data_IF_880779412173
#
_entry.id   IF_880779412173
#
_cell.length_a   1.000
_cell.length_b   1.000
_cell.length_c   1.000
_cell.angle_alpha   90.00
_cell.angle_beta   90.00
_cell.angle_gamma   90.00
#
_symmetry.space_group_name_H-M   'P 1'
#
loop_
_entity.id
_entity.type
_entity.pdbx_description
1 polymer ?
#
# COMPACT_ATOMS: atom_id res chain seq x y z
N UNK A 1 17.57 14.65 -14.97
CA UNK A 1 17.61 13.17 -14.98
C UNK A 1 16.63 12.53 -15.71
N UNK A 2 17.27 11.44 -16.40
CA UNK A 2 16.37 10.36 -16.89
C UNK A 2 15.57 10.02 -15.64
N UNK A 3 14.03 9.73 -15.87
CA UNK A 3 13.51 8.80 -14.97
C UNK A 3 13.89 7.46 -15.03
N UNK A 4 13.68 6.51 -14.25
CA UNK A 4 14.06 5.42 -13.98
C UNK A 4 12.51 4.29 -14.63
N UNK A 5 12.71 3.90 -15.64
CA UNK A 5 12.31 3.06 -16.35
C UNK A 5 11.43 1.86 -15.45
N UNK A 6 9.61 2.03 -15.46
CA UNK A 6 9.19 0.72 -14.55
C UNK A 6 9.24 -0.99 -15.28
N UNK A 7 9.41 -0.41 -16.61
CA UNK A 7 9.33 -1.49 -17.72
C UNK A 7 10.39 -3.04 -16.70
N UNK A 8 9.77 -3.95 -16.79
CA UNK A 8 9.95 -5.28 -16.32
C UNK A 8 10.55 -5.07 -14.73
N UNK A 9 10.62 -3.99 -13.74
CA UNK A 9 10.49 -4.09 -12.58
C UNK A 9 9.50 -5.10 -12.23
N UNK A 10 10.02 -5.80 -11.04
CA UNK A 10 9.29 -7.04 -10.20
C UNK A 10 8.27 -6.24 -8.79
N UNK A 11 7.25 -6.13 -9.11
CA UNK A 11 6.72 -4.95 -7.33
C UNK A 11 5.59 -6.04 -7.75
N UNK A 12 5.10 -6.30 -6.26
CA UNK A 12 4.74 -6.93 -5.58
C UNK A 12 3.38 -5.89 -4.67
N UNK A 13 2.34 -6.04 -4.97
CA UNK A 13 1.45 -4.68 -4.36
C UNK A 13 0.49 -5.67 -3.51
N UNK A 14 0.61 -5.29 -2.14
CA UNK A 14 -0.60 -5.57 -0.94
C UNK A 14 -1.86 -5.01 -0.94
N UNK A 15 -2.63 -5.74 -1.26
CA UNK A 15 -4.78 -4.97 -1.29
C UNK A 15 -5.00 -4.52 -2.31
N UNK A 16 -3.83 -4.87 -3.77
CA UNK A 16 -4.15 -4.44 -4.96
C UNK A 16 -5.81 -4.59 -5.40
N UNK A 17 -6.43 -5.17 -4.74
CA UNK A 17 -7.66 -5.30 -5.41
C UNK A 17 -9.13 -3.75 -4.81
N UNK A 18 -8.99 -2.81 -4.62
CA UNK A 18 -9.85 -2.44 -3.96
C UNK A 18 -8.70 -0.54 -4.23
N UNK A 19 -9.42 0.32 -3.80
CA UNK A 19 -8.83 1.35 -3.45
C UNK A 19 -7.21 2.21 -4.17
N UNK A 20 -6.37 2.79 -3.02
CA UNK A 20 -5.03 3.24 -3.77
C UNK A 20 -4.39 1.76 -4.22
N UNK A 21 -4.70 0.67 -3.55
CA UNK A 21 -3.63 -0.46 -4.31
C UNK A 21 -4.09 -0.97 -5.51
N UNK A 22 -5.31 -0.98 -6.06
CA UNK A 22 -6.20 -1.14 -7.49
C UNK A 22 -5.41 0.15 -8.18
N UNK A 23 -5.68 1.53 -7.79
CA UNK A 23 -5.13 2.49 -8.66
C UNK A 23 -3.60 2.35 -9.32
N UNK A 24 -3.50 1.89 -7.93
CA UNK A 24 -1.45 1.52 -7.96
C UNK A 24 -1.44 0.36 -9.16
N UNK A 25 -1.98 -0.40 -9.29
CA UNK A 25 -1.91 -1.61 -9.74
C UNK A 25 -1.97 -1.74 -11.44
N UNK A 26 -3.24 -0.98 -12.00
CA UNK A 26 -3.45 -0.58 -12.81
C UNK A 26 -2.73 0.59 -13.68
N UNK A 27 -2.52 1.99 -12.63
CA UNK A 27 -1.29 2.46 -13.09
C UNK A 27 -0.19 1.71 -13.66
N UNK A 28 0.70 0.96 -12.62
CA UNK A 28 2.20 0.23 -13.09
C UNK A 28 1.97 -0.79 -14.34
N UNK A 29 0.54 -1.36 -14.53
CA UNK A 29 0.51 -2.08 -15.39
C UNK A 29 0.77 -1.76 -16.86
N UNK A 30 0.41 -0.39 -16.76
CA UNK A 30 0.46 0.49 -18.56
C UNK A 30 2.17 0.50 -18.81
N UNK A 31 2.44 0.58 -17.32
CA UNK A 31 3.88 1.04 -17.46
C UNK A 31 5.21 -0.25 -17.70
N UNK A 32 4.53 -1.56 -18.06
CA UNK A 32 4.68 -2.91 -18.57
C UNK A 32 5.66 -3.47 -17.04
N UNK A 33 5.96 -3.04 -15.86
CA UNK A 33 6.48 -3.76 -14.81
C UNK A 33 5.79 -5.11 -14.35
N UNK A 34 6.38 -6.02 -14.21
CA UNK A 34 5.77 -7.34 -13.58
C UNK A 34 5.34 -7.34 -12.38
N UNK A 35 4.53 -7.54 -12.19
CA UNK A 35 3.01 -7.33 -11.28
C UNK A 35 2.68 -8.57 -10.32
N UNK A 36 2.93 -8.53 -9.01
CA UNK A 36 1.69 -9.70 -8.58
C UNK A 36 1.41 -8.69 -7.68
N UNK A 37 -0.22 -9.49 -7.06
CA UNK A 37 -0.82 -8.69 -6.01
C UNK A 37 -1.72 -9.62 -5.05
N UNK A 38 -2.44 -9.70 -4.06
CA UNK A 38 -3.30 -10.43 -3.38
C UNK A 38 -3.99 -9.68 -2.84
N UNK A 39 -5.12 -10.20 -2.79
CA UNK A 39 -6.13 -9.58 -1.75
C UNK A 39 -7.64 -10.55 -1.53
N UNK A 40 -8.05 -10.84 -0.72
CA UNK A 40 -9.34 -11.67 -0.06
C UNK A 40 -10.10 -12.14 -0.76
N UNK A 41 -10.12 -11.89 -1.93
CA UNK A 41 -11.24 -12.15 -2.67
C UNK A 41 -11.13 -12.38 -4.32
N UNK A 42 -11.66 -13.75 -4.69
CA UNK A 42 -11.26 -14.10 -5.91
C UNK A 42 -12.29 -12.77 -6.98
N UNK A 43 -13.35 -12.68 -6.94
CA UNK A 43 -13.84 -11.87 -8.03
C UNK A 43 -13.29 -10.23 -8.13
N UNK A 44 -13.04 -9.83 -7.05
CA UNK A 44 -12.08 -8.49 -6.71
C UNK A 44 -11.10 -8.70 -8.23
N UNK A 45 -10.37 -9.97 -7.56
CA UNK A 45 -9.09 -9.86 -7.71
C UNK A 45 -9.32 -10.06 -9.29
N UNK A 46 -10.11 -10.96 -9.96
CA UNK A 46 -10.72 -11.03 -11.28
C UNK A 46 -10.77 -10.18 -12.36
N UNK A 47 -11.49 -9.47 -11.37
CA UNK A 47 -11.85 -7.63 -12.46
C UNK A 47 -11.14 -7.40 -12.31
N UNK A 48 -9.82 -7.17 -11.48
CA UNK A 48 -8.46 -6.20 -11.36
C UNK A 48 -8.04 -6.55 -12.89
N UNK A 49 -7.67 -7.67 -12.71
CA UNK A 49 -6.58 -8.50 -13.61
C UNK A 49 -6.89 -8.51 -15.18
N UNK A 50 -8.50 -8.44 -15.41
CA UNK A 50 -9.48 -8.40 -16.68
C UNK A 50 -9.01 -6.84 -17.31
N UNK A 51 -9.41 -6.17 -16.16
CA UNK A 51 -9.44 -4.51 -16.74
C UNK A 51 -7.54 -4.21 -16.84
N UNK A 52 -7.03 -4.57 -16.31
CA UNK A 52 -5.43 -4.79 -16.63
C UNK A 52 -5.02 -5.47 -17.61
N UNK A 53 -5.78 -6.46 -18.46
CA UNK A 53 -5.01 -7.21 -19.46
C UNK A 53 -4.30 -7.98 -18.85
N UNK A 54 -4.33 -8.80 -17.82
CA UNK A 54 -3.39 -9.42 -17.43
C UNK A 54 -3.17 -10.62 -16.99
N UNK A 55 -2.66 -11.54 -17.20
CA UNK A 55 -2.96 -13.00 -16.99
C UNK A 55 -3.02 -13.42 -15.57
N UNK A 56 -4.28 -14.32 -15.34
CA UNK A 56 -4.49 -14.96 -13.54
C UNK A 56 -3.30 -15.00 -12.82
N UNK A 57 -2.00 -15.29 -13.27
CA UNK A 57 -0.72 -15.69 -12.48
C UNK A 57 -0.64 -14.52 -11.87
N UNK A 58 -0.43 -13.27 -12.32
CA UNK A 58 -0.60 -12.01 -11.71
C UNK A 58 -0.93 -11.54 -10.46
N UNK A 59 -2.11 -12.55 -9.98
CA UNK A 59 -2.69 -11.96 -8.80
C UNK A 59 -3.02 -13.40 -7.89
N UNK A 60 -3.02 -13.35 -6.63
CA UNK A 60 -3.58 -14.86 -5.74
C UNK A 60 -4.53 -13.93 -4.76
N UNK A 61 -5.50 -15.43 -4.24
CA UNK A 61 -6.26 -14.80 -2.80
C UNK A 61 -5.03 -14.90 -1.78
N UNK A 62 -5.12 -14.05 -0.88
CA UNK A 62 -4.55 -14.43 0.57
C UNK A 62 -4.77 -12.83 1.98
N UNK A 63 -4.44 -13.14 3.19
CA UNK A 63 -4.72 -12.30 3.83
C UNK A 63 -3.56 -11.81 4.53
N UNK A 64 -3.50 -10.88 4.77
CA UNK A 64 -1.84 -10.67 5.26
C UNK A 64 -2.10 -10.20 6.56
N UNK A 65 -3.33 -10.57 7.29
CA UNK A 65 -3.55 -10.91 8.55
C UNK A 65 -2.81 -12.30 9.06
N UNK A 66 -2.49 -13.67 7.89
CA UNK A 66 -1.95 -14.49 8.36
C UNK A 66 -0.85 -14.98 7.38
N UNK A 67 0.40 -15.24 8.46
CA UNK A 67 1.90 -15.66 8.01
C UNK A 67 1.98 -16.65 7.38
N UNK A 68 1.28 -17.69 7.01
CA UNK A 68 0.89 -18.59 6.19
C UNK A 68 0.91 -18.23 4.75
N UNK A 69 -0.31 -17.21 4.63
CA UNK A 69 -0.51 -16.67 3.77
C UNK A 69 0.51 -15.88 2.92
N UNK A 70 1.17 -14.70 3.76
CA UNK A 70 2.34 -14.22 3.67
C UNK A 70 3.44 -14.73 3.08
N UNK A 71 3.82 -16.22 3.63
CA UNK A 71 4.90 -17.38 3.15
C UNK A 71 4.64 -17.31 1.70
N UNK A 72 3.09 -18.02 1.15
CA UNK A 72 2.50 -18.18 0.47
C UNK A 72 3.10 -16.78 -0.88
N UNK A 73 2.60 -15.42 -0.65
CA UNK A 73 2.79 -14.89 -1.23
C UNK A 73 4.15 -14.60 -1.85
N UNK A 74 5.13 -14.88 -0.97
CA UNK A 74 6.33 -14.35 -1.19
C UNK A 74 7.25 -15.80 -1.74
N UNK A 75 6.38 -17.19 -1.85
CA UNK A 75 6.87 -17.75 -3.04
C UNK A 75 6.71 -17.95 -4.24
N UNK A 76 5.37 -17.14 -4.11
CA UNK A 76 4.96 -16.86 -5.62
C UNK A 76 5.33 -15.60 -6.34
N UNK A 77 6.17 -14.64 -5.16
CA UNK A 77 7.19 -13.65 -5.66
C UNK A 77 8.44 -14.30 -6.63
N UNK A 78 8.89 -15.30 -5.48
CA UNK A 78 10.21 -15.76 -6.38
C UNK A 78 9.73 -16.79 -7.79
N UNK A 79 8.72 -17.05 -7.84
CA UNK A 79 8.04 -18.49 -8.37
C UNK A 79 8.20 -17.69 -9.85
N UNK A 80 7.26 -16.48 -9.76
CA UNK A 80 6.68 -16.22 -10.81
C UNK A 80 7.60 -14.34 -11.23
N UNK A 81 8.34 -14.28 -10.27
CA UNK A 81 8.55 -12.52 -11.06
C UNK A 81 10.50 -12.90 -10.88
N UNK A 82 10.88 -13.91 -9.96
CA UNK A 82 12.47 -13.89 -9.62
C UNK A 82 12.89 -13.38 -8.92
N UNK A 83 12.30 -12.66 -8.05
CA UNK A 83 12.59 -11.87 -7.23
C UNK A 83 11.62 -10.11 -7.00
N UNK A 84 12.07 -9.36 -6.41
CA UNK A 84 11.43 -8.21 -5.88
C UNK A 84 12.50 -6.92 -5.50
N UNK A 85 12.20 -5.82 -6.38
CA UNK A 85 12.43 -4.64 -6.89
C UNK A 85 11.92 -3.96 -5.98
N UNK A 86 10.97 -3.53 -5.95
CA UNK A 86 9.35 -3.31 -5.03
C UNK A 86 8.23 -3.77 -4.17
N UNK A 87 8.14 -3.37 -2.91
CA UNK A 87 7.41 -3.92 -2.57
C UNK A 87 6.11 -2.63 -2.27
N UNK A 88 4.99 -2.67 -2.29
CA UNK A 88 3.82 -1.39 -2.43
C UNK A 88 3.07 -1.95 -1.20
N UNK A 89 3.00 -1.95 -0.12
CA UNK A 89 2.02 -2.42 0.96
C UNK A 89 1.07 -1.01 1.11
N UNK A 90 -0.35 -1.62 0.43
CA UNK A 90 -1.29 -1.02 0.69
C UNK A 90 -2.75 -1.77 1.71
N UNK A 91 -2.44 -2.95 1.52
CA UNK A 91 -3.79 -3.63 2.34
C UNK A 91 -4.05 -2.86 3.83
N UNK A 92 -5.02 -1.94 4.05
CA UNK A 92 -5.57 -1.83 5.01
C UNK A 92 -7.40 -1.95 5.42
N UNK A 93 -7.64 -2.51 6.59
CA UNK A 93 -8.73 -2.01 6.96
C UNK A 93 -9.15 -1.06 7.64
N UNK A 94 -10.49 0.09 7.79
CA UNK A 94 -10.95 0.84 8.43
C UNK A 94 -11.38 0.47 10.04
N UNK A 95 -11.57 0.79 11.31
CA UNK A 95 -11.88 0.57 12.25
C UNK A 95 -13.02 1.86 12.58
N UNK A 96 -13.92 1.06 13.27
CA UNK A 96 -14.88 1.84 14.31
C UNK A 96 -14.29 2.15 15.64
N UNK A 97 -15.06 3.07 16.85
CA UNK A 97 -14.78 3.44 17.61
C UNK A 97 -14.77 2.14 18.36
N UNK A 98 -13.47 1.72 19.30
CA UNK A 98 -12.81 0.56 19.90
C UNK A 98 -13.88 0.42 20.71
N UNK A 99 -14.51 0.99 21.54
CA UNK A 99 -15.70 0.25 22.43
C UNK A 99 -17.13 -0.40 21.70
N UNK A 100 -17.11 0.28 20.54
CA UNK A 100 -18.27 -0.34 19.41
C UNK A 100 -17.75 -1.87 18.61
N UNK A 101 -16.07 -1.99 18.95
CA UNK A 101 -15.71 -3.34 18.26
C UNK A 101 -15.55 -4.19 18.91
N UNK A 102 -16.10 -5.51 18.05
CA UNK A 102 -15.24 -7.04 18.76
C UNK A 102 -13.91 -7.07 19.11
N UNK A 103 -13.88 -8.15 20.12
CA UNK A 103 -12.19 -8.45 20.66
C UNK A 103 -11.53 -8.70 19.31
N UNK A 104 -12.44 -9.48 18.35
CA UNK A 104 -11.76 -10.35 16.65
C UNK A 104 -12.11 -9.45 16.19
N UNK A 105 -12.57 -8.37 15.98
CA UNK A 105 -12.67 -7.06 14.73
C UNK A 105 -11.26 -6.00 14.75
N UNK A 106 -11.15 -5.60 16.40
CA UNK A 106 -10.49 -4.63 16.52
C UNK A 106 -8.39 -5.38 16.42
N UNK A 107 -8.56 -6.72 16.92
CA UNK A 107 -7.59 -7.52 16.60
C UNK A 107 -7.13 -7.74 14.96
N UNK A 108 -8.35 -7.98 14.46
CA UNK A 108 -8.04 -8.44 12.71
C UNK A 108 -7.58 -6.86 12.23
N UNK A 109 -8.38 -5.87 12.42
CA UNK A 109 -7.69 -4.44 12.12
C UNK A 109 -6.23 -4.54 12.19
N UNK A 110 -5.43 -4.91 13.86
CA UNK A 110 -4.41 -4.57 13.91
C UNK A 110 -3.37 -5.51 13.37
N UNK A 111 -3.79 -6.97 13.20
CA UNK A 111 -3.11 -7.64 12.46
C UNK A 111 -2.95 -7.57 10.65
N UNK A 112 -3.80 -6.64 10.67
CA UNK A 112 -4.08 -6.28 8.98
C UNK A 112 -3.33 -5.52 8.64
N UNK A 113 -3.71 -4.12 9.65
CA UNK A 113 -3.20 -3.06 9.26
C UNK A 113 -1.32 -2.67 9.55
N UNK A 114 -1.08 -3.79 10.74
CA UNK A 114 0.18 -3.14 11.23
C UNK A 114 0.89 -4.57 11.36
N UNK A 115 0.47 -5.72 11.90
CA UNK A 115 1.78 -6.98 11.73
C UNK A 115 1.71 -7.51 10.30
N UNK A 116 0.71 -7.67 9.48
CA UNK A 116 0.49 -7.47 7.75
C UNK A 116 1.68 -6.67 7.47
N UNK A 117 1.90 -5.56 7.15
CA UNK A 117 3.16 -4.61 6.88
C UNK A 117 4.47 -5.21 7.21
N UNK A 118 4.21 -5.56 8.51
CA UNK A 118 5.79 -5.57 9.19
C UNK A 118 6.22 -7.79 8.54
N UNK A 119 5.58 -8.04 8.28
CA UNK A 119 5.25 -9.53 8.13
C UNK A 119 5.76 -9.20 6.32
N UNK A 120 4.74 -8.84 5.26
CA UNK A 120 5.07 -8.14 3.91
C UNK A 120 7.11 -7.98 3.62
N UNK A 121 6.96 -6.59 4.50
CA UNK A 121 8.03 -5.80 4.32
C UNK A 121 9.04 -6.77 4.62
N UNK A 122 9.32 -7.56 6.65
CA UNK A 122 10.34 -8.50 6.42
C UNK A 122 10.72 -9.48 5.63
N UNK A 123 10.00 -9.77 5.28
CA UNK A 123 9.89 -10.97 3.57
C UNK A 123 10.31 -10.80 2.81
N UNK A 124 9.88 -9.47 1.88
CA UNK A 124 10.57 -8.66 1.04
C UNK A 124 11.97 -8.00 1.13
N UNK A 125 12.51 -7.81 2.32
CA UNK A 125 13.88 -7.23 3.10
C UNK A 125 15.08 -8.44 3.01
N UNK A 126 14.58 -9.50 3.40
CA UNK A 126 15.15 -11.22 2.87
C UNK A 126 15.93 -10.79 1.54
N UNK A 127 14.88 -10.64 0.55
CA UNK A 127 15.86 -10.55 -0.72
C UNK A 127 16.05 -9.61 -1.21
N UNK A 128 15.68 -8.03 -0.89
CA UNK A 128 16.16 -7.16 -1.31
C UNK A 128 17.45 -6.91 -1.14
N UNK A 129 17.54 -7.02 0.45
CA UNK A 129 19.13 -7.30 0.69
C UNK A 129 19.92 -8.01 0.12
N UNK A 130 19.86 -9.34 0.07
CA UNK A 130 20.35 -10.54 -0.58
C UNK A 130 20.89 -10.00 -2.68
N UNK A 131 19.85 -8.88 -2.54
CA UNK A 131 20.26 -8.94 -4.25
C UNK A 131 21.32 -7.38 -4.09
N UNK A 132 21.30 -6.22 -2.89
CA UNK A 132 21.89 -5.27 -2.14
C UNK A 132 21.34 -4.01 -3.25
N UNK A 133 20.01 -3.97 -3.38
CA UNK A 133 19.06 -3.00 -3.78
C UNK A 133 17.48 -3.32 -3.27
N UNK A 134 16.85 -2.61 -3.50
CA UNK A 134 15.35 -2.16 -3.34
C UNK A 134 14.55 -1.39 -2.97
N UNK A 135 13.03 -1.07 -3.07
CA UNK A 135 12.50 0.01 -2.46
C UNK A 135 11.59 -0.24 -1.99
N UNK A 136 11.06 -0.43 -1.09
CA UNK A 136 9.48 -0.44 0.22
C UNK A 136 8.85 1.10 0.44
N UNK A 137 7.68 0.60 -0.19
CA UNK A 137 6.85 1.79 -0.05
C UNK A 137 5.47 1.33 0.83
N UNK A 138 5.36 2.17 2.05
CA UNK A 138 4.62 1.50 3.38
C UNK A 138 3.22 3.00 3.01
N UNK A 139 2.07 2.87 2.42
CA UNK A 139 0.85 3.53 2.59
C UNK A 139 0.02 3.15 4.10
N UNK A 140 0.33 4.68 4.72
CA UNK A 140 -0.11 5.04 5.71
C UNK A 140 -1.09 6.04 5.75
N UNK A 141 -1.36 7.02 6.09
CA UNK A 141 -2.69 8.01 6.38
C UNK A 141 -2.23 9.41 7.45
N UNK A 142 -2.81 10.22 7.16
CA UNK A 142 -2.58 11.76 7.96
C UNK A 142 -3.46 11.46 9.28
N UNK A 143 -4.18 10.19 9.46
CA UNK A 143 -4.93 9.93 10.71
C UNK A 143 -4.03 10.37 12.23
N UNK A 144 -2.89 9.85 12.19
CA UNK A 144 -2.42 9.63 13.41
C UNK A 144 -1.72 11.07 13.90
N UNK A 145 -1.91 11.75 12.93
CA UNK A 145 -1.58 13.37 13.34
C UNK A 145 -2.61 13.96 13.50
N UNK A 146 -4.17 14.07 12.82
CA UNK A 146 -5.78 14.74 12.60
C UNK A 146 -6.13 13.71 14.17
N UNK A 147 -5.82 12.84 14.26
CA UNK A 147 -6.77 12.34 16.09
C UNK A 147 -8.02 12.04 15.79
N UNK A 148 -8.80 12.22 14.30
CA UNK A 148 -10.31 12.14 14.73
C UNK A 148 -10.84 10.92 15.83
N UNK A 149 -12.16 11.46 16.30
CA UNK A 149 -12.86 10.03 17.51
C UNK A 149 -13.21 9.41 16.36
N UNK A 150 -13.15 8.17 16.84
CA UNK A 150 -13.86 6.88 16.16
C UNK A 150 -12.71 6.31 15.32
N UNK A 151 -11.27 7.00 15.35
CA UNK A 151 -10.64 6.08 14.57
C UNK A 151 -9.51 5.50 15.42
N UNK A 152 -9.31 5.94 16.48
CA UNK A 152 -8.15 5.59 17.51
C UNK A 152 -7.60 4.13 17.02
N UNK A 153 -7.91 2.92 16.89
CA UNK A 153 -7.49 1.62 16.37
C UNK A 153 -6.78 1.94 14.91
N UNK A 154 -7.19 2.21 14.16
CA UNK A 154 -6.88 2.92 12.67
C UNK A 154 -5.93 4.17 12.87
N UNK A 155 -5.67 4.64 13.68
CA UNK A 155 -4.94 6.27 13.56
C UNK A 155 -3.58 5.44 14.43
N UNK A 156 -3.79 4.56 15.66
CA UNK A 156 -2.81 3.68 16.03
C UNK A 156 -2.17 2.67 15.39
N UNK A 157 -2.32 2.17 14.18
CA UNK A 157 -2.08 1.20 13.66
C UNK A 157 -1.40 2.10 12.14
N UNK A 158 -1.70 2.91 11.70
CA UNK A 158 -0.68 4.07 10.69
C UNK A 158 0.04 4.33 11.73
N UNK A 159 -0.16 5.05 12.84
CA UNK A 159 0.75 5.86 13.75
C UNK A 159 2.08 5.11 13.95
N UNK A 160 2.25 3.15 14.13
CA UNK A 160 2.95 2.55 14.43
C UNK A 160 3.74 2.39 12.55
N UNK A 161 2.91 2.51 11.57
CA UNK A 161 3.63 2.26 10.70
C UNK A 161 4.61 3.43 9.99
N UNK A 162 4.08 4.75 10.51
CA UNK A 162 4.98 5.94 10.54
C UNK A 162 6.20 6.02 11.35
N UNK A 163 6.02 5.42 12.71
CA UNK A 163 7.71 4.98 13.35
C UNK A 163 8.20 4.32 12.79
N UNK A 164 7.52 3.03 12.61
CA UNK A 164 8.76 1.66 11.99
C UNK A 164 9.16 2.21 10.59
N UNK A 165 8.51 2.87 9.37
CA UNK A 165 9.13 3.55 8.22
C UNK A 165 10.18 4.38 8.20
N UNK A 166 10.16 5.06 9.27
CA UNK A 166 11.27 6.41 9.59
C UNK A 166 12.29 6.24 9.94
N UNK A 167 12.36 4.19 11.01
CA UNK A 167 13.31 3.98 11.78
C UNK A 167 13.84 2.70 10.67
N UNK A 168 13.51 2.04 10.33
CA UNK A 168 13.63 1.11 9.40
C UNK A 168 14.61 1.60 7.99
N UNK A 169 14.09 2.57 7.82
CA UNK A 169 14.71 3.49 6.78
C UNK A 169 16.39 3.59 6.79
N UNK A 170 16.94 3.77 7.91
CA UNK A 170 17.95 4.35 8.89
C UNK A 170 18.83 2.68 9.11
N UNK A 171 17.99 1.88 9.10
CA UNK A 171 18.37 0.25 9.40
C UNK A 171 18.74 -0.20 8.14
N UNK A 172 18.21 0.19 7.04
CA UNK A 172 18.60 -0.71 5.90
C UNK A 172 19.24 0.33 4.72
N UNK A 173 19.66 1.31 4.87
CA UNK A 173 20.19 2.19 3.80
C UNK A 173 21.63 1.78 3.36
N UNK A 174 22.37 1.54 4.21
CA UNK A 174 23.77 1.25 3.74
C UNK A 174 23.56 -0.61 3.42
N UNK A 175 22.34 -1.15 3.09
CA UNK A 175 22.43 -2.51 2.40
C UNK A 175 21.72 -1.81 1.02
N UNK A 176 21.60 -0.95 0.23
CA UNK A 176 21.18 -0.28 -0.70
C UNK A 176 19.12 -0.63 -0.90
N UNK A 177 18.27 -0.59 -0.03
CA UNK A 177 17.16 -0.74 0.17
C UNK A 177 16.69 0.63 0.62
N UNK A 178 15.89 1.34 -0.32
CA UNK A 178 14.76 2.20 0.09
C UNK A 178 13.69 2.47 1.03
N UNK A 179 13.42 3.14 1.77
CA UNK A 179 11.88 3.01 2.69
C UNK A 179 11.24 3.92 2.14
N UNK A 180 10.06 4.35 2.07
CA UNK A 180 9.25 5.62 1.62
C UNK A 180 7.58 5.14 2.35
N UNK A 181 7.43 6.24 3.24
CA UNK A 181 6.33 6.52 3.66
C UNK A 181 5.33 7.34 2.93
N UNK A 182 4.47 6.65 2.34
CA UNK A 182 3.16 7.81 2.10
C UNK A 182 1.63 7.78 3.25
N UNK A 183 1.88 9.53 3.05
CA UNK A 183 0.87 9.57 3.95
C UNK A 183 0.02 10.31 3.15
N UNK A 184 -1.44 9.55 2.97
CA UNK A 184 -2.71 10.18 2.18
C UNK A 184 -3.76 11.03 2.75
N UNK A 185 -3.99 12.08 2.85
CA UNK A 185 -5.33 12.79 3.31
C UNK A 185 -6.42 11.56 2.97
N UNK A 186 -7.88 12.36 3.10
CA UNK A 186 -9.40 11.66 2.37
C UNK A 186 -8.83 11.55 1.37
N UNK A 187 -9.11 9.85 0.97
CA UNK A 187 -9.24 9.30 -0.08
C UNK A 187 -10.13 9.03 -0.41
N UNK A 188 -11.09 8.78 -1.97
CA UNK A 188 -12.30 8.32 -2.47
C UNK A 188 -11.87 6.54 -2.29
N UNK A 189 -12.53 5.66 -1.54
CA UNK A 189 -12.12 3.96 -1.60
C UNK A 189 -13.53 3.03 -0.97
N UNK A 190 -13.71 1.91 -1.04
CA UNK A 190 -14.18 1.30 -0.24
C UNK A 190 -14.57 1.31 1.23
N UNK A 191 -12.74 1.92 1.59
CA UNK A 191 -12.90 2.02 3.06
C UNK A 191 -14.22 3.12 3.56
N UNK A 192 -14.37 4.01 2.59
CA UNK A 192 -15.11 5.55 3.51
C UNK A 192 -16.61 4.87 3.65
N UNK A 193 -17.30 5.72 4.83
CA UNK A 193 -18.34 5.16 5.56
C UNK A 193 -19.48 5.59 4.31
N UNK A 194 -19.11 6.70 3.84
CA UNK A 194 -20.23 7.92 2.71
C UNK A 194 -20.31 6.78 1.90
N UNK A 195 -21.43 6.95 1.03
CA UNK A 195 -21.70 6.67 -0.18
C UNK A 195 -20.69 7.33 -1.44
N UNK A 196 -21.05 6.39 -2.66
CA UNK A 196 -19.97 6.89 -4.00
C UNK A 196 -20.71 8.11 -4.51
N UNK A 197 -21.69 8.65 -4.43
CA UNK A 197 -22.26 9.65 -4.59
C UNK A 197 -21.98 10.86 -3.60
N UNK A 198 -21.66 10.76 -2.08
CA UNK A 198 -21.02 11.54 -1.46
C UNK A 198 -19.52 11.88 -1.60
N UNK A 199 -18.37 11.05 -1.72
CA UNK A 199 -17.60 10.72 -2.48
C UNK A 199 -17.73 11.38 -3.70
N UNK A 200 -18.13 11.28 -4.51
CA UNK A 200 -17.91 12.09 -5.61
C UNK A 200 -18.50 13.62 -5.77
N UNK A 201 -19.20 13.78 -4.73
CA UNK A 201 -19.33 15.35 -4.27
C UNK A 201 -18.39 16.32 -3.52
N UNK A 202 -17.36 15.02 -2.64
CA UNK A 202 -16.07 15.35 -1.88
C UNK A 202 -15.22 16.02 -2.81
N UNK A 203 -15.25 14.80 -3.72
CA UNK A 203 -13.50 15.14 -4.53
C UNK A 203 -14.05 16.00 -5.62
N UNK A 204 -15.70 16.68 -5.89
CA UNK A 204 -15.74 17.37 -6.63
C UNK A 204 -15.50 18.77 -6.08
N UNK A 205 -15.42 19.22 -4.82
CA UNK A 205 -14.90 20.42 -3.37
C UNK A 205 -13.95 20.58 -3.83
N UNK A 206 -12.88 19.27 -4.06
CA UNK A 206 -11.47 19.16 -3.50
C UNK A 206 -11.30 18.88 -1.84
N UNK A 207 -11.97 18.05 -1.09
CA UNK A 207 -12.53 17.91 0.00
C UNK A 207 -11.99 16.25 0.12
N UNK A 208 -11.65 15.37 -0.50
CA UNK A 208 -11.39 14.04 -0.90
C UNK A 208 -10.76 13.96 -2.47
N UNK A 209 -9.50 13.03 -2.63
CA UNK A 209 -8.34 12.50 -3.89
C UNK A 209 -9.31 11.59 -4.62
N UNK A 210 -8.71 11.59 -5.61
CA UNK A 210 -9.23 10.16 -6.18
C UNK A 210 -7.45 9.37 -5.91
N UNK A 211 -8.31 8.08 -5.93
CA UNK A 211 -6.99 6.84 -5.70
C UNK A 211 -6.25 6.89 -6.88
N UNK A 212 -6.56 7.51 -7.87
CA UNK A 212 -5.37 7.64 -9.18
C UNK A 212 -4.31 9.10 -8.42
N UNK A 213 -4.49 10.00 -8.07
CA UNK A 213 -4.26 10.82 -7.57
C UNK A 213 -2.60 10.07 -6.56
N UNK A 214 -2.93 9.60 -5.51
CA UNK A 214 -2.22 9.03 -4.77
C UNK A 214 -1.29 7.73 -5.59
N UNK A 215 -1.91 7.08 -6.36
CA UNK A 215 -1.29 6.30 -7.54
C UNK A 215 -0.02 6.93 -8.27
N UNK A 216 -0.27 8.32 -9.06
CA UNK A 216 0.71 9.00 -9.63
C UNK A 216 1.50 9.54 -8.72
N UNK A 217 1.51 9.62 -7.34
CA UNK A 217 2.72 10.07 -6.55
C UNK A 217 3.43 9.00 -6.13
N UNK A 218 2.59 7.27 -5.87
CA UNK A 218 3.40 6.77 -5.88
C UNK A 218 4.47 6.04 -7.00
N UNK A 219 3.81 6.00 -8.10
CA UNK A 219 4.45 6.09 -9.48
C UNK A 219 5.97 7.68 -9.51
N UNK A 220 5.48 8.41 -9.27
CA UNK A 220 6.67 9.69 -8.86
C UNK A 220 7.80 8.71 -7.92
N UNK A 221 8.03 8.11 -6.65
CA UNK A 221 8.31 8.09 -6.08
C UNK A 221 9.33 6.74 -6.86
N UNK A 222 8.38 5.87 -7.18
CA UNK A 222 9.11 4.97 -7.99
C UNK A 222 10.35 5.22 -9.11
N UNK A 223 9.90 6.12 -10.05
CA UNK A 223 11.10 6.49 -11.03
C UNK A 223 11.65 7.82 -10.77
N UNK A 224 12.29 7.52 -9.39
CA UNK A 224 13.42 8.88 -9.38
C UNK A 224 14.50 8.26 -9.08
N UNK A 225 15.56 8.49 -9.22
CA UNK A 225 16.94 7.87 -9.32
C UNK A 225 17.35 6.98 -7.74
N UNK A 226 18.00 6.12 -7.90
CA UNK A 226 18.49 5.72 -6.97
C UNK A 226 18.94 6.38 -6.14
N UNK A 227 19.58 7.51 -6.25
CA UNK A 227 20.48 8.44 -5.58
C UNK A 227 19.76 9.18 -4.69
N UNK A 228 17.91 9.73 -4.62
CA UNK A 228 17.18 10.07 -4.27
C UNK A 228 16.32 8.93 -3.63
N UNK A 229 16.61 9.92 -2.00
CA UNK A 229 15.82 9.09 -1.22
C UNK A 229 14.47 10.01 -1.04
N UNK A 230 13.66 9.21 -0.76
CA UNK A 230 12.17 10.71 -0.34
C UNK A 230 11.41 10.13 0.92
N UNK A 231 11.74 9.86 2.02
CA UNK A 231 11.30 9.41 3.14
C UNK A 231 9.99 10.03 3.57
N UNK A 232 9.54 10.67 3.46
CA UNK A 232 8.13 10.86 3.52
C UNK A 232 7.20 11.19 1.90
N UNK A 233 6.52 11.07 1.85
CA UNK A 233 5.37 12.26 0.37
C UNK A 233 3.46 12.25 0.91
N UNK A 234 3.26 13.59 1.46
CA UNK A 234 2.25 13.89 2.21
C UNK A 234 1.56 14.16 1.26
N UNK A 235 0.39 13.87 0.65
CA UNK A 235 -0.61 14.27 -0.05
C UNK A 235 -1.97 14.40 0.28
N UNK A 236 -2.29 15.30 0.35
CA UNK A 236 -3.80 15.70 1.02
C UNK A 236 -4.98 16.82 -0.25
N UNK A 237 -5.94 16.57 -0.20
CA UNK A 237 -6.69 17.51 -0.57
C UNK A 237 -6.91 18.70 -0.89
N UNK A 238 -6.82 20.09 -1.24
CA UNK A 238 -6.82 21.30 -1.05
C UNK A 238 -7.78 21.66 0.00
N UNK A 239 -8.61 20.70 0.47
CA UNK A 239 -9.66 21.28 1.67
C UNK A 239 -9.81 20.01 2.44
N UNK A 240 -8.97 19.66 3.22
CA UNK A 240 -8.62 18.94 3.85
C UNK A 240 -9.45 19.00 5.37
N UNK A 241 -10.87 17.88 5.25
CA UNK A 241 -11.13 18.07 6.28
C UNK A 241 -10.20 17.75 7.83
N UNK A 242 -10.18 18.16 8.97
CA UNK A 242 -9.45 17.93 10.26
C UNK A 242 -10.01 17.88 10.86
N UNK A 243 -11.15 17.16 10.97
CA UNK A 243 -11.96 16.55 12.06
C UNK A 243 -13.59 17.19 12.32
#
# INVERSE_FOLDING_TARGET
>A
MPQEALADKRILITGGTTGIGRATFLALAKEQAKLLTFGREQKPLNQLLEIAQLPKSCGMTADSSKAEDIQRVFEAVDEKLGGIDVLIACAALGAQPIHEMSEDDWRYVVETNFVGYLGCTRAALKRMIAQGSGLIVLVSSISPEIKAPGESVYAATKGGINSFALTLRKEVADQGVRVTLIEPGSVGSDMQTCSAEEQREAIGKAEMLFAEEIAEAITFVLTRSTRCDIPVLRIEPLRQKTG
#
